data_IF_207072243440
#
_entry.id   IF_207072243440
#
_cell.length_a   1.000
_cell.length_b   1.000
_cell.length_c   1.000
_cell.angle_alpha   90.00
_cell.angle_beta   90.00
_cell.angle_gamma   90.00
#
_symmetry.space_group_name_H-M   'P 1'
#
loop_
_entity.id
_entity.type
_entity.pdbx_description
1 polymer ?
#
# COMPACT_ATOMS: atom_id res chain seq x y z
N UNK A 1 20.93 -7.69 -8.76
CA UNK A 1 20.02 -6.65 -8.24
C UNK A 1 19.70 -7.18 -7.00
N UNK A 2 20.37 -6.02 -6.23
CA UNK A 2 20.26 -6.30 -4.59
C UNK A 2 19.02 -5.61 -4.63
N UNK A 3 17.75 -6.81 -4.32
CA UNK A 3 16.55 -6.44 -3.89
C UNK A 3 16.71 -6.35 -2.40
N UNK A 4 17.22 -5.67 -1.93
CA UNK A 4 17.28 -5.18 -0.13
C UNK A 4 16.19 -4.39 -0.20
N UNK A 5 15.13 -4.81 0.81
CA UNK A 5 14.38 -3.61 1.03
C UNK A 5 14.68 -2.60 1.80
N UNK A 6 14.62 -1.76 0.87
CA UNK A 6 14.30 -0.10 1.68
C UNK A 6 14.01 0.08 2.95
N UNK A 7 14.82 0.05 4.05
CA UNK A 7 13.99 0.45 5.07
C UNK A 7 13.22 1.55 5.30
N UNK A 8 13.36 2.39 4.56
CA UNK A 8 12.64 3.56 4.61
C UNK A 8 11.50 3.94 3.62
N UNK A 9 11.30 2.89 2.68
CA UNK A 9 9.98 1.75 1.78
C UNK A 9 8.88 1.08 2.71
N UNK A 10 9.89 0.34 3.53
CA UNK A 10 9.00 -0.57 4.58
C UNK A 10 8.47 0.43 5.50
N UNK A 11 8.51 1.37 5.86
CA UNK A 11 8.24 2.31 7.35
C UNK A 11 7.03 3.04 6.52
N UNK A 12 7.07 3.43 5.11
CA UNK A 12 6.09 4.06 4.36
C UNK A 12 5.04 2.97 4.08
N UNK A 13 5.34 1.84 3.75
CA UNK A 13 3.89 0.81 3.46
C UNK A 13 3.50 0.55 4.62
N UNK A 14 4.68 0.06 5.80
CA UNK A 14 3.54 -0.26 7.61
C UNK A 14 2.80 1.16 7.44
N UNK A 15 3.35 2.28 7.75
CA UNK A 15 2.33 3.71 7.78
C UNK A 15 1.13 3.62 6.95
N UNK A 16 1.19 2.96 5.84
CA UNK A 16 -0.23 3.49 4.67
C UNK A 16 -1.15 1.88 5.07
N UNK A 17 -0.26 1.37 5.49
CA UNK A 17 -1.12 -0.50 5.40
C UNK A 17 -2.56 0.36 7.07
N UNK A 18 -1.62 0.49 8.18
CA UNK A 18 -2.30 1.01 9.56
C UNK A 18 -3.40 2.10 8.56
N UNK A 19 -3.17 3.02 8.24
CA UNK A 19 -4.10 3.86 7.56
C UNK A 19 -5.29 3.54 6.66
N UNK A 20 -5.17 2.23 5.70
CA UNK A 20 -5.77 1.89 5.17
C UNK A 20 -6.78 0.45 5.49
N UNK A 21 -6.33 -0.29 6.85
CA UNK A 21 -6.45 -1.15 7.20
C UNK A 21 -7.66 -1.43 7.62
N UNK A 22 -8.78 0.00 8.22
CA UNK A 22 -10.23 -0.26 7.93
C UNK A 22 -10.85 -0.52 6.54
N UNK A 23 -10.24 0.56 5.86
CA UNK A 23 -10.97 0.40 4.34
C UNK A 23 -10.98 -0.68 3.71
N UNK A 24 -10.06 -1.43 3.44
CA UNK A 24 -9.34 -2.74 2.81
C UNK A 24 -10.48 -3.66 3.75
N UNK A 25 -10.84 -3.95 4.82
CA UNK A 25 -11.68 -4.80 5.65
C UNK A 25 -13.45 -4.24 4.91
N UNK A 26 -13.03 -2.88 4.76
CA UNK A 26 -14.88 -2.53 4.69
C UNK A 26 -15.53 -3.16 2.97
N UNK A 27 -13.84 -3.40 2.47
CA UNK A 27 -14.43 -4.10 0.57
C UNK A 27 -14.02 -5.50 0.77
N UNK A 28 -13.79 -6.32 1.65
CA UNK A 28 -13.42 -7.42 1.91
C UNK A 28 -11.75 -8.13 1.15
N UNK A 29 -11.40 -7.03 1.45
CA UNK A 29 -9.87 -7.25 1.32
C UNK A 29 -9.08 -7.91 2.68
N UNK A 30 -8.29 -9.06 2.88
CA UNK A 30 -7.45 -10.01 3.98
C UNK A 30 -6.46 -8.86 3.26
N UNK A 31 -5.99 -8.52 4.81
CA UNK A 31 -4.29 -8.18 5.23
C UNK A 31 -3.28 -8.27 4.03
N UNK A 32 -3.47 -9.60 3.92
CA UNK A 32 -2.21 -10.06 3.24
C UNK A 32 -2.09 -9.52 1.26
N UNK A 33 -3.48 -8.94 0.75
CA UNK A 33 -3.80 -8.48 -0.69
C UNK A 33 -3.58 -6.86 -0.11
N UNK A 34 -3.78 -6.21 1.10
CA UNK A 34 -4.06 -5.17 1.56
C UNK A 34 -2.64 -5.16 1.16
N UNK A 35 -1.54 -5.25 2.16
CA UNK A 35 -0.32 -5.28 1.94
C UNK A 35 0.63 -5.39 0.81
N UNK A 36 0.48 -6.13 0.28
CA UNK A 36 1.09 -6.08 -1.48
C UNK A 36 0.29 -5.41 -2.42
N UNK A 37 -1.07 -4.65 -2.53
CA UNK A 37 -1.05 -3.44 -2.62
C UNK A 37 -0.31 -2.40 -2.09
N UNK A 38 -0.55 -2.04 -1.08
CA UNK A 38 0.35 -0.88 -0.08
C UNK A 38 1.46 -0.87 -1.13
N UNK A 39 2.77 -2.00 -0.37
CA UNK A 39 4.04 -2.34 -1.25
C UNK A 39 4.24 -1.89 -2.34
N UNK A 40 3.24 -2.49 -3.16
CA UNK A 40 3.11 -1.97 -4.90
C UNK A 40 3.11 -0.54 -4.94
N UNK A 41 2.08 0.45 -4.64
CA UNK A 41 2.25 1.34 -4.50
C UNK A 41 3.51 2.11 -4.14
N UNK A 42 4.52 1.38 -3.11
CA UNK A 42 5.36 2.50 -2.65
C UNK A 42 6.21 2.18 -3.88
N UNK A 43 6.31 0.96 -4.26
CA UNK A 43 7.49 0.47 -5.29
C UNK A 43 7.10 1.68 -6.50
N UNK A 44 6.30 1.57 -7.12
CA UNK A 44 5.43 2.30 -7.98
C UNK A 44 6.33 3.74 -8.08
N UNK A 45 5.68 4.41 -7.23
CA UNK A 45 6.18 6.28 -6.23
C UNK A 45 7.00 6.43 -5.59
N UNK A 46 8.36 5.97 -5.61
CA UNK A 46 9.46 5.78 -4.73
C UNK A 46 9.70 7.84 -4.57
N UNK A 47 8.98 8.35 -5.23
CA UNK A 47 9.20 10.07 -4.82
C UNK A 47 7.69 10.74 -4.13
N UNK A 48 6.58 9.67 -4.00
CA UNK A 48 5.77 10.44 -3.81
C UNK A 48 5.86 10.59 -2.14
N UNK A 49 4.47 11.29 -1.63
CA UNK A 49 4.31 11.54 -0.36
C UNK A 49 3.36 10.24 0.32
N UNK A 50 3.81 10.47 1.59
CA UNK A 50 2.50 8.84 2.30
C UNK A 50 1.34 9.35 1.91
N UNK A 51 0.83 10.60 1.86
CA UNK A 51 -0.80 10.82 1.32
C UNK A 51 -0.81 10.38 -0.62
N UNK A 52 -0.35 10.67 -1.05
CA UNK A 52 0.08 10.39 -2.34
C UNK A 52 -0.07 8.92 -2.90
N UNK A 53 0.65 8.28 -1.98
CA UNK A 53 0.81 6.73 -2.09
C UNK A 53 -0.12 6.53 -1.52
N UNK A 54 -1.38 6.77 -0.34
CA UNK A 54 -2.55 6.22 0.30
C UNK A 54 -3.60 6.78 -0.84
N UNK A 55 -3.67 7.21 -1.23
CA UNK A 55 -4.90 7.52 -2.12
C UNK A 55 -4.93 7.09 -3.60
N UNK A 56 -3.39 6.33 -4.21
CA UNK A 56 -2.94 5.37 -4.81
C UNK A 56 -3.44 3.67 -4.64
N UNK A 57 -2.78 3.56 -3.67
CA UNK A 57 -2.91 2.23 -2.82
C UNK A 57 -4.59 2.10 -2.61
N UNK A 58 -5.43 3.16 -2.00
CA UNK A 58 -6.93 2.97 -2.05
C UNK A 58 -7.75 2.72 -3.42
N UNK A 59 -7.39 3.40 -4.14
CA UNK A 59 -7.70 3.25 -5.68
C UNK A 59 -7.80 1.90 -6.54
N UNK A 60 -6.04 1.54 -6.21
CA UNK A 60 -5.41 -0.13 -6.67
C UNK A 60 -6.85 -0.91 -5.63
N UNK A 61 -7.31 -0.98 -4.44
CA UNK A 61 -7.85 -1.61 -3.69
C UNK A 61 -8.91 -1.97 -3.96
N UNK A 62 -9.71 -0.85 -4.80
CA UNK A 62 -11.27 -0.71 -5.69
C UNK A 62 -11.43 -1.61 -6.51
N UNK A 63 -9.93 -1.20 -7.54
CA UNK A 63 -9.80 -2.09 -8.55
C UNK A 63 -9.91 -3.74 -8.46
N UNK A 64 -9.86 -4.38 -7.44
CA UNK A 64 -9.24 -5.51 -6.59
C UNK A 64 -10.14 -5.82 -6.28
N UNK A 65 -11.35 -5.14 -5.57
CA UNK A 65 -12.42 -5.88 -5.15
C UNK A 65 -13.37 -5.85 -5.59
N UNK A 66 -13.64 -5.52 -6.60
CA UNK A 66 -14.63 -5.52 -8.15
C UNK A 66 -14.52 -6.32 -8.49
#
# INVERSE_FOLDING_TARGET
>A
MSDVPDPKRKTIADSVLVRLSTFALGIGLYDGIARSIVEKAVADMPEATVEQIAAAARMMMLFVSG
#
